data_IF_101896810216
#
_entry.id   IF_101896810216
#
_cell.length_a   1.000
_cell.length_b   1.000
_cell.length_c   1.000
_cell.angle_alpha   90.00
_cell.angle_beta   90.00
_cell.angle_gamma   90.00
#
_symmetry.space_group_name_H-M   'P 1'
#
loop_
_entity.id
_entity.type
_entity.pdbx_description
1 polymer ?
#
# COMPACT_ATOMS: atom_id res chain seq x y z
N UNK A 1 14.03 50.92 13.90
CA UNK A 1 14.09 49.33 15.29
C UNK A 1 12.52 49.19 15.45
N UNK A 2 12.44 47.83 15.17
CA UNK A 2 11.21 47.01 15.80
C UNK A 2 11.89 45.83 14.65
N UNK A 3 12.56 45.03 14.91
CA UNK A 3 12.74 43.81 14.61
C UNK A 3 11.67 43.08 15.32
N UNK A 4 11.01 42.35 14.04
CA UNK A 4 9.69 41.57 14.90
C UNK A 4 10.84 40.07 14.24
N UNK A 5 11.19 39.24 15.55
CA UNK A 5 11.61 37.96 15.11
C UNK A 5 10.63 37.08 14.34
N UNK A 6 11.37 36.76 13.09
CA UNK A 6 10.33 35.34 12.21
C UNK A 6 10.11 33.86 13.34
N UNK A 7 9.05 33.89 13.75
CA UNK A 7 8.38 32.82 14.24
C UNK A 7 8.73 31.55 13.29
N UNK A 8 10.30 31.13 12.94
CA UNK A 8 10.49 30.16 12.01
C UNK A 8 9.74 28.88 12.15
N UNK A 9 8.51 28.28 12.32
CA UNK A 9 7.71 27.58 12.75
C UNK A 9 8.85 26.11 12.22
N UNK A 10 9.37 25.32 12.86
CA UNK A 10 10.10 24.56 12.70
C UNK A 10 8.77 23.11 12.19
N UNK A 11 9.25 22.83 10.51
CA UNK A 11 8.68 21.86 10.81
C UNK A 11 9.29 20.61 10.58
N UNK A 12 8.93 20.13 12.04
CA UNK A 12 9.72 19.15 12.68
C UNK A 12 8.84 18.08 11.91
N UNK A 13 8.97 17.73 10.26
CA UNK A 13 8.18 16.64 9.82
C UNK A 13 9.07 15.45 10.08
N UNK A 14 8.73 14.84 12.04
CA UNK A 14 9.23 13.40 12.43
C UNK A 14 8.84 12.38 11.18
N UNK A 15 8.59 12.62 10.63
CA UNK A 15 7.91 11.67 9.31
C UNK A 15 9.65 10.63 9.47
N UNK A 16 8.85 8.92 9.23
CA UNK A 16 10.06 8.03 8.74
C UNK A 16 10.09 8.42 7.23
N UNK A 17 11.39 8.22 6.69
CA UNK A 17 11.45 8.19 5.65
C UNK A 17 10.64 7.05 4.80
N UNK A 18 10.58 6.94 3.58
CA UNK A 18 9.61 6.09 2.83
C UNK A 18 10.88 5.17 2.23
N UNK A 19 10.23 3.55 2.04
CA UNK A 19 11.00 2.81 2.19
C UNK A 19 11.68 2.72 0.76
N UNK A 20 13.06 2.53 0.11
CA UNK A 20 13.77 2.14 -1.05
C UNK A 20 13.26 0.81 -1.52
N UNK A 21 12.19 1.06 -2.32
CA UNK A 21 11.50 -0.13 -3.10
C UNK A 21 12.37 -0.42 -3.96
N UNK A 22 12.61 -2.29 -4.71
CA UNK A 22 13.50 -2.68 -5.37
C UNK A 22 12.40 -2.79 -6.80
N UNK A 23 10.62 -2.64 -7.19
CA UNK A 23 10.27 -2.02 -8.13
C UNK A 23 10.07 -1.17 -8.28
N UNK A 24 9.38 -0.91 -9.59
CA UNK A 24 8.41 0.41 -9.70
C UNK A 24 7.10 -0.13 -10.09
N UNK A 25 6.45 0.42 -8.91
CA UNK A 25 4.96 0.41 -8.67
C UNK A 25 4.43 1.74 -9.00
N UNK A 26 3.48 1.17 -9.74
CA UNK A 26 2.18 2.30 -10.99
C UNK A 26 0.71 1.63 -10.09
N UNK A 27 0.43 2.48 -9.24
CA UNK A 27 0.86 4.26 -8.80
C UNK A 27 1.83 4.06 -7.67
N UNK A 28 1.75 3.08 -6.63
CA UNK A 28 2.81 3.25 -5.42
C UNK A 28 2.25 3.86 -4.78
N UNK A 29 3.15 4.77 -3.89
CA UNK A 29 2.46 5.83 -2.73
C UNK A 29 1.86 6.71 -3.51
N UNK A 30 0.12 6.59 -2.80
CA UNK A 30 -0.76 7.79 -3.10
C UNK A 30 -1.02 8.46 -2.03
N UNK A 31 -2.07 9.34 -1.83
CA UNK A 31 -3.06 9.92 -0.77
C UNK A 31 -3.97 10.33 -1.27
N UNK A 32 -5.25 9.38 -1.90
CA UNK A 32 -6.55 9.87 -2.47
C UNK A 32 -6.95 9.24 -1.13
N UNK A 33 -8.16 10.28 -1.11
CA UNK A 33 -9.13 10.36 0.31
C UNK A 33 -10.50 9.52 -0.48
N UNK A 34 -11.31 9.02 -0.20
CA UNK A 34 -12.35 8.45 -0.52
C UNK A 34 -13.43 8.75 0.91
N UNK A 35 -14.16 10.01 1.11
CA UNK A 35 -14.76 10.62 2.01
C UNK A 35 -16.01 9.92 2.12
N UNK A 36 -16.43 8.98 1.23
CA UNK A 36 -17.99 8.70 1.13
C UNK A 36 -17.95 7.10 1.44
N UNK A 37 -16.93 6.87 1.28
CA UNK A 37 -16.19 4.76 1.72
C UNK A 37 -15.56 5.37 2.86
N UNK A 38 -15.08 6.06 3.73
CA UNK A 38 -14.42 6.54 5.03
C UNK A 38 -13.30 5.85 4.88
N UNK A 39 -12.20 6.20 3.36
CA UNK A 39 -11.07 5.36 3.82
C UNK A 39 -9.84 6.37 3.10
N UNK A 40 -8.74 6.36 3.42
CA UNK A 40 -7.56 7.34 2.73
C UNK A 40 -6.84 6.13 1.96
N UNK A 41 -6.96 5.93 1.01
CA UNK A 41 -5.75 5.23 0.04
C UNK A 41 -4.35 5.63 0.21
N UNK A 42 -3.33 4.87 0.48
CA UNK A 42 -1.77 5.07 1.04
C UNK A 42 -0.92 4.48 0.15
N UNK A 43 -1.02 3.26 -0.90
CA UNK A 43 -0.82 2.41 -1.56
C UNK A 43 -1.24 1.79 -2.39
N UNK A 44 -0.80 1.96 -3.51
CA UNK A 44 -1.65 0.54 -4.70
C UNK A 44 -0.22 0.04 -5.41
N UNK A 45 -0.43 -1.41 -5.51
CA UNK A 45 0.57 -2.31 -6.80
C UNK A 45 -0.55 -3.29 -7.44
N UNK A 46 0.24 -3.15 -8.46
CA UNK A 46 -0.80 -4.69 -9.26
C UNK A 46 0.90 -5.31 -9.73
N UNK A 47 0.57 -6.95 -9.21
CA UNK A 47 1.51 -7.31 -9.71
C UNK A 47 0.86 -8.00 -11.09
N UNK A 48 1.08 -7.66 -12.25
CA UNK A 48 0.40 -8.60 -13.78
C UNK A 48 0.49 -9.54 -13.69
N UNK A 49 1.48 -10.55 -13.99
CA UNK A 49 1.87 -11.80 -14.56
C UNK A 49 0.78 -12.74 -13.45
N UNK A 50 0.65 -12.30 -12.28
CA UNK A 50 0.07 -13.12 -11.10
C UNK A 50 -1.18 -12.76 -10.85
N UNK A 51 -1.59 -11.66 -11.35
CA UNK A 51 -2.83 -10.66 -11.46
C UNK A 51 -3.51 -10.62 -9.88
N UNK A 52 -2.44 -9.91 -9.40
CA UNK A 52 -2.65 -9.29 -7.99
C UNK A 52 -2.39 -7.80 -8.07
N UNK A 53 -3.90 -7.85 -7.08
CA UNK A 53 -3.75 -6.11 -6.49
C UNK A 53 -3.41 -6.16 -4.96
N UNK A 54 -2.71 -5.34 -4.89
CA UNK A 54 -2.49 -4.60 -3.45
C UNK A 54 -2.89 -3.63 -3.11
N UNK A 55 -3.53 -2.92 -1.63
CA UNK A 55 -3.79 -1.94 -1.06
C UNK A 55 -3.51 -1.44 0.32
N UNK A 56 -2.75 -0.27 0.59
CA UNK A 56 -3.03 -0.30 2.03
C UNK A 56 -3.58 1.08 2.18
N UNK A 57 -4.39 1.24 3.36
CA UNK A 57 -5.39 2.59 3.15
C UNK A 57 -5.56 2.64 4.59
N UNK A 58 -5.86 3.40 5.02
CA UNK A 58 -6.56 4.31 6.34
C UNK A 58 -7.78 4.35 6.22
N UNK A 59 -8.67 3.16 6.95
CA UNK A 59 -10.35 3.07 6.87
C UNK A 59 -10.73 3.71 8.17
N UNK A 60 -11.86 4.92 8.27
CA UNK A 60 -12.84 4.77 9.06
C UNK A 60 -14.37 4.71 9.15
N UNK A 61 -14.56 3.71 9.96
CA UNK A 61 -16.38 3.77 9.83
C UNK A 61 -16.70 3.12 8.48
N UNK A 62 -16.67 2.13 8.62
CA UNK A 62 -17.26 1.44 7.50
C UNK A 62 -18.53 0.45 8.76
N UNK A 63 -19.81 -0.31 8.34
CA UNK A 63 -20.78 -0.91 9.37
C UNK A 63 -20.29 -1.85 9.71
N UNK A 64 -19.97 -2.04 11.08
CA UNK A 64 -19.69 -3.48 12.16
C UNK A 64 -18.09 -2.88 12.64
N UNK A 65 -17.22 -1.21 11.76
CA UNK A 65 -16.16 -1.85 12.74
C UNK A 65 -15.82 -0.34 13.72
N UNK A 66 -16.02 -0.04 14.73
CA UNK A 66 -15.90 0.81 15.77
C UNK A 66 -14.43 1.91 16.00
N UNK A 67 -13.84 1.40 14.70
CA UNK A 67 -12.14 2.33 15.43
C UNK A 67 -11.53 2.62 13.55
N UNK A 68 -10.96 3.58 13.41
CA UNK A 68 -10.08 3.61 12.56
C UNK A 68 -9.02 2.90 12.74
N UNK A 69 -8.85 2.09 11.45
CA UNK A 69 -7.72 1.23 11.15
C UNK A 69 -6.70 1.25 9.91
N UNK A 70 -5.84 0.70 10.05
CA UNK A 70 -4.90 0.95 9.23
C UNK A 70 -4.95 -0.52 8.36
N UNK A 71 -5.64 -0.76 7.38
CA UNK A 71 -5.99 -1.58 6.49
C UNK A 71 -4.41 -1.86 5.04
N UNK A 72 -4.28 -3.41 5.35
CA UNK A 72 -3.44 -3.92 4.07
C UNK A 72 -4.78 -5.45 3.40
N UNK A 73 -4.45 -5.67 1.90
CA UNK A 73 -5.57 -6.54 1.46
C UNK A 73 -4.55 -6.87 0.21
N UNK A 74 -4.78 -8.02 -0.67
CA UNK A 74 -4.24 -8.37 -1.51
C UNK A 74 -5.54 -9.11 -2.00
N UNK A 75 -6.14 -8.77 -3.39
CA UNK A 75 -7.03 -9.33 -4.10
C UNK A 75 -6.45 -10.01 -5.43
N UNK A 76 -7.68 -10.86 -6.63
CA UNK A 76 -6.90 -11.30 -7.84
C UNK A 76 -7.37 -9.48 -8.42
N UNK A 77 -6.73 -9.20 -9.45
CA UNK A 77 -6.79 -8.27 -10.21
C UNK A 77 -7.85 -8.86 -11.80
N UNK A 78 -8.71 -8.51 -11.30
CA UNK A 78 -10.38 -8.89 -12.48
C UNK A 78 -11.00 -10.10 -12.12
N UNK A 79 -11.00 -11.23 -13.11
CA UNK A 79 -11.50 -12.47 -12.89
C UNK A 79 -10.37 -13.40 -11.87
N UNK A 80 -11.68 -13.86 -11.52
CA UNK A 80 -10.65 -14.79 -10.08
C UNK A 80 -10.21 -15.98 -10.99
N UNK A 81 -9.67 -16.69 -12.02
CA UNK A 81 -9.34 -17.54 -12.31
C UNK A 81 -8.34 -17.66 -13.68
N UNK A 82 -7.55 -18.10 -13.40
CA UNK A 82 -6.89 -18.49 -14.78
C UNK A 82 -7.54 -19.38 -15.41
N UNK A 83 -7.34 -19.00 -16.92
CA UNK A 83 -7.54 -20.08 -17.95
C UNK A 83 -6.02 -19.84 -19.00
N UNK A 84 -5.71 -21.07 -18.84
CA UNK A 84 -4.69 -21.34 -20.10
C UNK A 84 -5.33 -21.63 -21.25
N UNK A 85 -4.32 -21.42 -22.00
CA UNK A 85 -5.11 -21.59 -23.31
C UNK A 85 -3.62 -22.21 -24.40
N UNK A 86 -2.51 -22.60 -23.88
CA UNK A 86 -1.21 -23.00 -24.34
C UNK A 86 -0.45 -24.14 -23.10
N UNK A 87 -0.43 -25.17 -23.06
CA UNK A 87 0.65 -25.78 -22.31
C UNK A 87 1.42 -25.26 -21.71
N UNK A 88 2.56 -24.51 -22.06
CA UNK A 88 3.59 -24.14 -21.71
C UNK A 88 3.31 -22.76 -20.72
N UNK A 89 2.05 -22.20 -20.59
CA UNK A 89 1.93 -21.14 -20.07
C UNK A 89 1.93 -21.14 -18.26
N UNK A 90 1.55 -22.43 -18.00
CA UNK A 90 2.36 -22.84 -16.42
C UNK A 90 3.40 -22.41 -16.42
N UNK A 91 4.36 -22.85 -17.31
CA UNK A 91 5.70 -22.76 -17.45
C UNK A 91 6.16 -21.26 -17.37
N UNK A 92 5.67 -20.69 -18.15
CA UNK A 92 6.14 -19.13 -18.24
C UNK A 92 5.58 -18.55 -17.36
N UNK A 93 4.40 -18.65 -16.52
CA UNK A 93 4.29 -18.31 -14.93
C UNK A 93 5.06 -18.22 -13.87
N UNK A 94 5.96 -19.42 -13.87
CA UNK A 94 6.35 -20.06 -12.79
C UNK A 94 8.02 -19.48 -12.60
N UNK A 95 8.05 -18.64 -14.43
CA UNK A 95 9.84 -18.09 -14.88
C UNK A 95 9.50 -16.77 -14.10
N UNK A 96 8.59 -16.01 -13.67
CA UNK A 96 7.98 -15.10 -12.99
C UNK A 96 8.10 -14.86 -11.53
N UNK A 97 8.16 -15.84 -10.93
CA UNK A 97 8.17 -16.08 -9.50
C UNK A 97 9.13 -15.06 -8.51
N UNK A 98 10.09 -15.08 -9.19
CA UNK A 98 10.98 -14.40 -9.32
C UNK A 98 10.88 -12.39 -8.94
N UNK A 99 10.15 -11.92 -9.74
CA UNK A 99 9.29 -11.28 -10.02
C UNK A 99 8.47 -11.32 -8.54
N UNK A 100 7.43 -12.06 -8.62
CA UNK A 100 6.28 -12.02 -7.35
C UNK A 100 7.35 -11.72 -6.34
N UNK A 101 8.09 -12.62 -5.92
CA UNK A 101 9.11 -12.83 -4.64
C UNK A 101 9.27 -11.36 -4.31
N UNK A 102 10.15 -10.12 -5.46
CA UNK A 102 10.58 -9.35 -4.76
C UNK A 102 9.60 -8.05 -4.84
N UNK A 103 8.25 -8.44 -5.54
CA UNK A 103 7.01 -7.60 -5.35
C UNK A 103 6.28 -7.61 -4.21
N UNK A 104 6.53 -8.97 -3.37
CA UNK A 104 5.72 -9.16 -1.90
C UNK A 104 6.60 -8.56 -0.65
N UNK A 105 8.35 -9.26 -1.07
CA UNK A 105 9.40 -7.88 -0.48
C UNK A 105 9.08 -6.34 -0.21
N UNK A 106 8.92 -5.60 -1.50
CA UNK A 106 8.44 -4.09 -1.59
C UNK A 106 7.21 -4.18 -0.48
N UNK A 107 6.27 -5.02 -1.16
CA UNK A 107 4.85 -4.87 -0.01
C UNK A 107 5.29 -5.10 1.65
N UNK A 108 6.02 -5.88 1.57
CA UNK A 108 6.20 -5.98 3.35
C UNK A 108 6.97 -4.81 3.69
N UNK A 109 8.05 -4.29 2.94
CA UNK A 109 8.76 -2.90 3.49
C UNK A 109 7.80 -1.59 3.47
N UNK A 110 6.42 -1.74 2.91
CA UNK A 110 5.42 -0.73 2.65
C UNK A 110 4.71 -1.10 4.21
N UNK A 111 3.85 -2.15 4.01
CA UNK A 111 3.33 -2.44 5.49
C UNK A 111 4.29 -1.92 6.57
N UNK A 112 5.68 -2.31 6.75
CA UNK A 112 6.37 -2.15 8.17
C UNK A 112 6.20 -0.41 8.08
N UNK A 113 6.43 -0.18 7.06
CA UNK A 113 6.68 1.67 6.82
C UNK A 113 5.67 2.50 7.27
N UNK A 114 4.21 1.83 6.81
CA UNK A 114 3.24 2.29 7.24
C UNK A 114 2.45 2.23 8.55
N UNK A 115 3.06 0.92 9.29
CA UNK A 115 2.92 0.93 10.77
C UNK A 115 3.90 1.92 11.49
N UNK A 116 5.03 2.43 11.38
CA UNK A 116 5.88 3.40 11.57
C UNK A 116 5.35 4.35 11.26
N UNK A 117 4.64 5.01 10.15
CA UNK A 117 4.24 6.17 10.33
C UNK A 117 2.71 6.16 11.06
N UNK A 118 2.18 5.31 11.43
CA UNK A 118 0.74 5.08 11.98
C UNK A 118 0.87 4.53 13.44
N UNK A 119 1.53 4.63 14.25
CA UNK A 119 1.73 3.92 15.31
C UNK A 119 0.93 3.43 16.09
N UNK A 120 -0.31 4.67 16.06
CA UNK A 120 -1.87 4.53 17.05
C UNK A 120 -2.55 4.09 16.58
N UNK A 121 -2.49 3.60 15.09
CA UNK A 121 -3.72 3.10 14.32
C UNK A 121 -3.85 1.26 14.57
N UNK A 122 -4.61 0.65 14.60
CA UNK A 122 -4.35 -0.89 14.94
C UNK A 122 -4.48 -1.27 13.32
N UNK A 123 -3.61 -2.23 13.40
CA UNK A 123 -4.27 -3.14 12.16
C UNK A 123 -5.00 -3.82 11.98
N UNK A 124 -5.84 -3.78 11.22
CA UNK A 124 -7.15 -4.63 11.04
C UNK A 124 -6.57 -5.96 10.07
N UNK A 125 -7.45 -7.08 11.28
CA UNK A 125 -6.90 -8.24 10.92
C UNK A 125 -8.46 -9.17 10.51
N UNK A 126 -7.82 -9.70 9.33
CA UNK A 126 -9.61 -9.88 8.31
C UNK A 126 -9.75 -11.28 8.56
#
# INVERSE_FOLDING_TARGET
MNDNPDTNTSSDTNEPPKPKLMLDHTPGFVHEEYIDQGDIVLFRSTQPDFRLDFQADISWFTEGDPQTALSFYMEPSGNNYWQFTDPDQPSDLANHCGELERWLDDIGAVCEYLQRRYPELPVLEC
#
